data_IF_235333203319
#
_entry.id   IF_235333203319
#
_cell.length_a   1.000
_cell.length_b   1.000
_cell.length_c   1.000
_cell.angle_alpha   90.00
_cell.angle_beta   90.00
_cell.angle_gamma   90.00
#
_symmetry.space_group_name_H-M   'P 1'
#
loop_
_entity.id
_entity.type
_entity.pdbx_description
1 polymer ?
#
# COMPACT_ATOMS: atom_id res chain seq x y z
N UNK A 1 20.86 -7.74 51.86
CA UNK A 1 21.30 -7.90 50.00
C UNK A 1 20.04 -8.00 49.14
N UNK A 2 20.25 -6.57 48.45
CA UNK A 2 19.78 -5.77 47.53
C UNK A 2 19.27 -6.81 46.40
N UNK A 3 18.35 -7.12 46.00
CA UNK A 3 18.21 -7.24 44.22
C UNK A 3 17.91 -6.48 43.97
N UNK A 4 18.80 -6.39 42.61
CA UNK A 4 19.64 -4.89 42.20
C UNK A 4 17.44 -4.51 41.27
N UNK A 5 17.31 -3.32 41.30
CA UNK A 5 16.03 -3.71 39.89
C UNK A 5 16.18 -3.39 38.73
N UNK A 6 17.57 -3.53 38.66
CA UNK A 6 17.81 -3.83 36.78
C UNK A 6 17.24 -5.17 36.56
N UNK A 7 18.16 -6.33 37.67
CA UNK A 7 17.99 -8.35 38.00
C UNK A 7 16.04 -8.16 37.67
N UNK A 8 15.17 -7.33 38.30
CA UNK A 8 13.79 -7.70 38.55
C UNK A 8 13.24 -7.05 36.71
N UNK A 9 13.93 -5.98 35.91
CA UNK A 9 13.89 -5.78 35.02
C UNK A 9 13.64 -6.49 33.74
N UNK A 10 14.80 -7.20 33.92
CA UNK A 10 15.28 -8.45 33.01
C UNK A 10 14.07 -9.26 32.90
N UNK A 11 13.88 -9.71 34.13
CA UNK A 11 13.17 -10.89 34.47
C UNK A 11 11.21 -10.64 34.03
N UNK A 12 10.85 -9.50 34.24
CA UNK A 12 10.07 -8.98 33.48
C UNK A 12 10.35 -8.96 32.05
N UNK A 13 10.97 -8.86 31.46
CA UNK A 13 11.24 -8.19 29.73
C UNK A 13 11.26 -10.09 28.89
N UNK A 14 11.22 -10.67 29.90
CA UNK A 14 11.07 -12.55 28.56
C UNK A 14 10.02 -12.72 28.41
N UNK A 15 8.61 -11.83 28.98
CA UNK A 15 7.26 -11.91 28.61
C UNK A 15 6.65 -10.89 27.79
N UNK A 16 7.08 -10.94 26.61
CA UNK A 16 6.88 -10.50 25.52
C UNK A 16 6.60 -11.61 24.17
N UNK A 17 5.84 -12.60 24.58
CA UNK A 17 5.60 -13.33 23.25
C UNK A 17 4.60 -13.21 22.10
N UNK A 18 3.93 -11.49 22.31
CA UNK A 18 3.12 -10.78 21.59
C UNK A 18 3.13 -10.56 20.38
N UNK A 19 4.78 -9.80 20.24
CA UNK A 19 5.17 -9.42 19.26
C UNK A 19 5.47 -10.14 18.05
N UNK A 20 6.05 -12.01 18.55
CA UNK A 20 6.33 -12.44 17.96
C UNK A 20 5.12 -13.35 17.28
N UNK A 21 4.37 -13.64 18.12
CA UNK A 21 2.92 -13.68 17.60
C UNK A 21 2.20 -13.29 16.45
N UNK A 22 2.17 -11.95 16.63
CA UNK A 22 2.09 -11.18 15.77
C UNK A 22 2.77 -11.48 14.26
N UNK A 23 3.75 -10.98 14.23
CA UNK A 23 4.80 -11.34 13.54
C UNK A 23 4.02 -12.72 12.03
N UNK A 24 4.33 -13.68 13.13
CA UNK A 24 3.49 -14.96 12.83
C UNK A 24 2.62 -15.08 11.88
N UNK A 25 1.43 -13.99 12.20
CA UNK A 25 0.40 -13.56 11.62
C UNK A 25 0.43 -13.13 10.67
N UNK A 26 1.08 -12.49 10.47
CA UNK A 26 1.33 -11.45 9.33
C UNK A 26 2.52 -11.97 8.26
N UNK A 27 2.82 -12.95 8.40
CA UNK A 27 3.81 -14.08 8.17
C UNK A 27 2.99 -15.28 7.17
N UNK A 28 1.86 -15.28 7.56
CA UNK A 28 0.81 -16.50 7.31
C UNK A 28 0.08 -15.76 6.13
N UNK A 29 0.46 -14.69 6.20
CA UNK A 29 -0.53 -14.11 4.59
C UNK A 29 0.48 -13.96 3.74
N UNK A 30 0.46 -15.56 2.69
CA UNK A 30 0.75 -15.66 1.04
C UNK A 30 0.04 -14.77 0.51
N UNK A 31 0.71 -13.44 -0.16
CA UNK A 31 -0.18 -13.15 -0.98
C UNK A 31 -0.23 -13.67 -2.04
N UNK A 32 -2.36 -14.25 -2.68
CA UNK A 32 -2.41 -14.06 -3.59
C UNK A 32 -1.55 -13.50 -5.08
N UNK A 33 -1.40 -14.25 -6.05
CA UNK A 33 -1.30 -13.85 -7.17
C UNK A 33 -1.73 -12.10 -8.08
N UNK A 34 -3.24 -11.83 -7.80
CA UNK A 34 -3.87 -10.95 -7.67
C UNK A 34 -3.25 -9.32 -6.81
N UNK A 35 -2.54 -10.12 -5.60
CA UNK A 35 -2.40 -8.98 -4.81
C UNK A 35 -0.81 -8.46 -5.13
N UNK A 36 -0.40 -9.71 -5.51
CA UNK A 36 1.25 -8.96 -5.79
C UNK A 36 1.00 -8.62 -7.35
N UNK A 37 -0.12 -8.57 -8.02
CA UNK A 37 -0.26 -7.55 -9.38
C UNK A 37 -0.60 -6.74 -9.28
N UNK A 38 -1.24 -6.18 -8.25
CA UNK A 38 -1.88 -4.76 -7.89
C UNK A 38 -0.85 -4.08 -7.14
N UNK A 39 0.15 -4.55 -6.22
CA UNK A 39 1.27 -3.87 -5.44
C UNK A 39 1.62 -3.32 -6.88
N UNK A 40 2.42 -4.40 -7.51
CA UNK A 40 3.38 -4.05 -8.47
C UNK A 40 2.72 -2.55 -9.34
N UNK A 41 1.21 -2.80 -10.24
CA UNK A 41 0.75 -1.57 -11.06
C UNK A 41 0.67 -0.76 -9.98
N UNK A 42 0.19 -0.63 -8.86
CA UNK A 42 0.43 0.47 -8.12
C UNK A 42 1.88 1.15 -7.93
N UNK A 43 2.75 0.40 -7.76
CA UNK A 43 4.55 1.10 -7.93
C UNK A 43 4.75 2.10 -9.04
N UNK A 44 4.04 1.20 -10.71
CA UNK A 44 3.92 1.70 -11.49
C UNK A 44 3.39 2.96 -11.93
N UNK A 45 2.15 2.57 -11.66
CA UNK A 45 1.10 4.12 -11.77
C UNK A 45 1.76 5.09 -11.13
N UNK A 46 2.58 4.89 -9.55
CA UNK A 46 3.33 6.19 -8.64
C UNK A 46 4.37 6.49 -9.97
N UNK A 47 4.95 6.05 -10.39
CA UNK A 47 5.42 6.76 -11.45
C UNK A 47 5.18 7.29 -12.68
N UNK A 48 4.46 6.61 -13.00
CA UNK A 48 3.45 7.17 -14.17
C UNK A 48 3.01 8.61 -14.03
N UNK A 49 2.07 8.76 -12.96
CA UNK A 49 1.88 9.57 -12.56
C UNK A 49 2.33 10.97 -12.06
N UNK A 50 3.85 10.51 -11.84
CA UNK A 50 4.88 11.60 -12.12
C UNK A 50 5.11 12.29 -13.42
N UNK A 51 5.49 11.17 -14.59
CA UNK A 51 5.73 11.41 -15.64
C UNK A 51 4.55 12.54 -16.29
N UNK A 52 3.33 11.98 -15.74
CA UNK A 52 1.99 12.66 -16.70
C UNK A 52 1.62 14.10 -15.68
N UNK A 53 2.57 14.61 -14.35
CA UNK A 53 2.31 15.46 -14.03
C UNK A 53 3.49 16.95 -14.39
N UNK A 54 4.50 15.93 -15.47
CA UNK A 54 5.59 16.91 -16.13
C UNK A 54 5.49 17.15 -17.69
N UNK A 55 4.47 16.02 -18.23
CA UNK A 55 4.01 16.05 -19.25
C UNK A 55 3.32 17.29 -19.51
N UNK A 56 1.83 17.30 -18.50
CA UNK A 56 0.64 17.99 -18.26
C UNK A 56 0.93 19.30 -17.84
N UNK A 57 1.92 19.87 -17.91
CA UNK A 57 1.74 21.08 -16.42
C UNK A 57 0.50 22.21 -16.71
N UNK A 58 0.78 22.69 -15.75
CA UNK A 58 -0.36 23.86 -15.19
C UNK A 58 0.49 24.67 -15.57
N UNK A 59 -0.78 25.82 -15.64
CA UNK A 59 -0.34 27.02 -16.42
C UNK A 59 -0.51 27.60 -14.98
N UNK A 60 0.61 28.81 -14.59
CA UNK A 60 0.91 29.76 -12.91
C UNK A 60 0.22 31.28 -13.33
N UNK A 61 0.45 31.65 -14.64
CA UNK A 61 0.10 32.90 -15.18
C UNK A 61 0.06 33.09 -16.31
N UNK A 62 -0.96 33.78 -16.71
CA UNK A 62 -1.39 34.07 -18.00
C UNK A 62 -1.57 36.11 -18.06
N UNK A 63 -0.84 36.16 -19.29
CA UNK A 63 -0.56 37.50 -19.47
C UNK A 63 -1.83 38.04 -19.57
N UNK A 64 -1.95 39.45 -19.16
CA UNK A 64 -3.63 39.99 -19.08
C UNK A 64 -4.21 40.33 -20.43
N UNK A 65 -3.17 40.53 -21.63
CA UNK A 65 -3.27 40.62 -23.07
C UNK A 65 -3.11 39.11 -23.95
N UNK A 66 -2.63 38.41 -22.85
CA UNK A 66 -2.36 37.27 -24.18
C UNK A 66 -2.75 35.76 -23.81
N UNK A 67 -3.89 35.23 -24.60
CA UNK A 67 -3.96 33.73 -24.33
C UNK A 67 -2.73 32.35 -23.90
N UNK A 68 -1.32 33.47 -24.26
CA UNK A 68 -0.49 32.79 -23.77
C UNK A 68 0.41 32.20 -22.42
N UNK A 69 0.17 31.20 -22.02
CA UNK A 69 0.54 30.73 -20.61
C UNK A 69 1.99 31.55 -20.62
N UNK A 70 2.63 32.42 -19.67
CA UNK A 70 3.60 33.17 -19.78
C UNK A 70 4.64 32.49 -18.35
N UNK A 71 4.24 31.20 -17.54
CA UNK A 71 5.40 30.37 -16.54
C UNK A 71 4.07 28.78 -16.52
N UNK A 72 4.67 27.60 -16.27
CA UNK A 72 4.25 26.47 -16.60
C UNK A 72 5.02 25.76 -15.15
N UNK A 73 4.35 25.20 -14.56
CA UNK A 73 4.76 24.44 -13.43
C UNK A 73 4.16 22.96 -13.61
N UNK A 74 4.83 21.96 -12.63
CA UNK A 74 4.10 20.55 -12.58
C UNK A 74 2.80 20.59 -11.76
N UNK A 75 2.21 19.82 -12.33
CA UNK A 75 0.86 19.62 -12.76
C UNK A 75 0.70 18.39 -11.65
N UNK A 76 0.63 19.16 -10.27
CA UNK A 76 0.32 18.14 -8.97
C UNK A 76 -1.24 17.89 -8.64
N UNK A 77 -1.85 18.53 -9.13
CA UNK A 77 -3.39 18.48 -9.31
C UNK A 77 -3.91 17.25 -9.82
N UNK A 78 -3.54 16.90 -11.26
CA UNK A 78 -3.78 15.74 -11.98
C UNK A 78 -2.82 14.57 -11.86
N UNK A 79 -1.77 14.70 -11.00
CA UNK A 79 -1.16 13.44 -10.58
C UNK A 79 -1.46 13.38 -9.14
N UNK A 80 -2.15 13.94 -8.10
CA UNK A 80 -2.77 13.18 -7.31
C UNK A 80 -4.15 12.82 -7.78
N UNK A 81 -4.83 13.72 -8.55
CA UNK A 81 -5.77 12.68 -8.93
C UNK A 81 -5.66 11.37 -9.89
N UNK A 82 -4.80 11.36 -10.18
CA UNK A 82 -4.17 9.94 -10.79
C UNK A 82 -3.89 8.94 -10.19
N UNK A 83 -3.31 9.47 -9.16
CA UNK A 83 -3.36 8.41 -8.02
C UNK A 83 -3.88 7.94 -7.21
N UNK A 84 -4.71 8.71 -6.62
CA UNK A 84 -5.86 8.54 -6.38
C UNK A 84 -6.95 7.73 -6.91
N UNK A 85 -7.23 7.73 -8.45
CA UNK A 85 -8.26 7.07 -9.01
C UNK A 85 -7.25 5.50 -9.40
N UNK A 86 -6.09 5.65 -9.12
CA UNK A 86 -5.04 4.56 -9.49
C UNK A 86 -5.01 3.49 -7.89
N UNK A 87 -5.17 4.23 -7.24
CA UNK A 87 -5.25 3.70 -5.66
C UNK A 87 -6.57 2.80 -5.43
N UNK A 88 -7.53 3.77 -5.59
CA UNK A 88 -9.21 3.22 -6.33
C UNK A 88 -8.55 1.43 -6.72
N UNK A 89 -8.49 1.58 -7.81
CA UNK A 89 -8.81 0.85 -8.83
C UNK A 89 -7.55 -0.41 -7.93
N UNK A 90 -6.44 -0.22 -7.49
CA UNK A 90 -5.09 -1.43 -7.10
C UNK A 90 -6.44 -1.46 -5.88
N UNK A 91 -6.69 -1.03 -4.87
CA UNK A 91 -7.56 -1.69 -3.50
C UNK A 91 -8.85 -2.56 -3.96
N UNK A 92 -9.25 -2.09 -5.38
CA UNK A 92 -10.72 -3.16 -5.69
C UNK A 92 -9.73 -4.46 -6.31
N UNK A 93 -8.78 -4.54 -6.98
CA UNK A 93 -8.02 -5.66 -7.71
C UNK A 93 -7.60 -6.28 -6.21
N UNK A 94 -7.14 -6.05 -5.31
CA UNK A 94 -6.35 -6.51 -3.63
C UNK A 94 -7.96 -6.81 -3.31
N UNK A 95 -8.55 -6.67 -3.04
CA UNK A 95 -9.74 -7.19 -2.09
C UNK A 95 -10.55 -8.34 -2.94
N UNK A 96 -10.88 -8.31 -4.49
CA UNK A 96 -10.78 -9.17 -5.36
C UNK A 96 -10.11 -10.59 -5.22
N UNK A 97 -8.70 -10.18 -5.21
CA UNK A 97 -7.77 -11.53 -5.06
C UNK A 97 -8.22 -11.98 -3.67
N UNK A 98 -8.21 -10.90 -2.26
CA UNK A 98 -8.37 -11.88 -1.50
C UNK A 98 -9.36 -12.61 -0.45
N UNK A 99 -10.79 -11.86 -1.89
CA UNK A 99 -12.10 -12.88 -2.22
C UNK A 99 -11.58 -13.94 -2.30
N UNK A 100 -11.18 -14.73 -3.80
CA UNK A 100 -10.92 -15.39 -4.20
C UNK A 100 -10.00 -16.82 -3.27
N UNK A 101 -9.12 -15.69 -2.63
CA UNK A 101 -7.77 -16.93 -1.51
C UNK A 101 -8.68 -17.45 -1.01
N UNK A 102 -9.67 -16.69 0.03
CA UNK A 102 -10.83 -17.01 0.75
C UNK A 102 -11.43 -18.57 0.46
N UNK A 103 -12.06 -18.39 -0.78
CA UNK A 103 -12.96 -19.24 -1.86
C UNK A 103 -12.07 -20.67 -1.96
N UNK A 104 -10.89 -20.45 -2.28
CA UNK A 104 -9.62 -21.42 -2.88
C UNK A 104 -9.26 -22.30 -1.03
N UNK A 105 -9.36 -21.37 0.10
CA UNK A 105 -9.30 -21.81 1.40
C UNK A 105 -10.38 -22.97 1.31
N UNK A 106 -11.78 -22.38 1.21
CA UNK A 106 -12.88 -22.99 1.71
C UNK A 106 -13.21 -24.36 0.78
N UNK A 107 -12.93 -24.22 -0.37
CA UNK A 107 -13.64 -25.20 -1.36
C UNK A 107 -12.28 -26.35 -0.78
N UNK A 108 -10.63 -26.40 -0.74
CA UNK A 108 -9.54 -27.20 -0.69
C UNK A 108 -10.43 -28.22 1.07
N UNK A 109 -10.76 -26.84 1.71
CA UNK A 109 -11.16 -27.64 3.24
C UNK A 109 -12.17 -28.57 2.82
N UNK A 110 -13.15 -28.39 1.74
CA UNK A 110 -14.55 -28.89 1.85
C UNK A 110 -14.25 -30.78 1.02
N UNK A 111 -13.06 -30.50 -0.24
CA UNK A 111 -12.65 -31.27 -0.33
C UNK A 111 -11.81 -32.75 -0.27
N UNK A 112 -11.04 -32.28 1.06
CA UNK A 112 -10.08 -32.49 1.88
C UNK A 112 -10.92 -33.46 3.04
N UNK A 113 -12.38 -33.07 3.22
CA UNK A 113 -13.28 -33.93 4.25
C UNK A 113 -13.92 -34.71 3.72
N UNK A 114 -13.48 -35.57 2.98
CA UNK A 114 -14.44 -36.47 2.08
C UNK A 114 -13.68 -37.35 1.24
#
# INVERSE_FOLDING_TARGET
>A
MSKNLFEQIDEEKKDIPKIDKALKQVKKYKYNFYQKVSILTMIICFFMGIILGNIFPSCVSSGLYSATCTTTEYNISLTIFFWFASFLLCMFIYAIGHIINILETINKNISNSK
#
